data_IF_076567939818
#
_entry.id   IF_076567939818
#
_cell.length_a   1.000
_cell.length_b   1.000
_cell.length_c   1.000
_cell.angle_alpha   90.00
_cell.angle_beta   90.00
_cell.angle_gamma   90.00
#
_symmetry.space_group_name_H-M   'P 1'
#
loop_
_entity.id
_entity.type
_entity.pdbx_description
1 polymer ?
#
# COMPACT_ATOMS: atom_id res chain seq x y z
N UNK A 1 -40.74 -13.03 8.43
CA UNK A 1 -40.04 -12.12 6.95
C UNK A 1 -39.05 -11.31 7.33
N UNK A 2 -37.97 -11.16 7.45
CA UNK A 2 -36.63 -10.63 6.66
C UNK A 2 -36.73 -9.34 7.51
N UNK A 3 -35.64 -8.84 8.18
CA UNK A 3 -34.10 -9.28 8.16
C UNK A 3 -33.39 -9.24 9.65
N UNK A 4 -32.23 -9.91 9.48
CA UNK A 4 -31.87 -10.66 10.57
C UNK A 4 -30.46 -9.08 10.49
N UNK A 5 -29.99 -8.42 11.58
CA UNK A 5 -28.58 -8.48 12.01
C UNK A 5 -27.47 -7.40 11.17
N UNK A 6 -28.13 -6.07 10.97
CA UNK A 6 -26.57 -5.13 11.00
C UNK A 6 -26.44 -4.36 11.48
N UNK A 7 -26.52 -4.29 12.75
CA UNK A 7 -26.47 -3.43 13.66
C UNK A 7 -24.72 -3.34 14.37
N UNK A 8 -24.00 -4.64 14.04
CA UNK A 8 -22.34 -4.64 14.19
C UNK A 8 -21.12 -3.70 13.49
N UNK A 9 -21.74 -3.57 11.80
CA UNK A 9 -21.07 -3.12 10.80
C UNK A 9 -20.41 -1.89 10.35
N UNK A 10 -20.72 -0.98 11.42
CA UNK A 10 -20.40 0.44 11.36
C UNK A 10 -19.19 0.88 11.30
N UNK A 11 -18.31 -0.12 11.60
CA UNK A 11 -16.32 0.13 11.99
C UNK A 11 -15.79 0.05 10.32
N UNK A 12 -16.20 -0.19 9.23
CA UNK A 12 -15.60 -0.79 8.13
C UNK A 12 -15.49 -0.28 6.73
N UNK A 13 -15.94 1.16 6.94
CA UNK A 13 -16.39 1.58 5.02
C UNK A 13 -15.17 2.64 5.42
N UNK A 14 -14.29 2.53 5.95
CA UNK A 14 -12.74 3.38 5.36
C UNK A 14 -11.86 1.94 5.18
N UNK A 15 -12.05 1.00 4.74
CA UNK A 15 -11.66 -0.03 4.16
C UNK A 15 -10.59 0.04 2.91
N UNK A 16 -10.52 1.40 2.87
CA UNK A 16 -9.40 1.61 1.42
C UNK A 16 -7.85 0.81 1.31
N UNK A 17 -7.62 -0.21 1.01
CA UNK A 17 -6.06 -0.42 1.42
C UNK A 17 -6.03 -0.92 2.86
N UNK A 18 -6.50 -1.65 2.97
CA UNK A 18 -5.67 -2.67 4.50
C UNK A 18 -4.49 -2.96 3.72
N UNK A 19 -3.40 -2.53 4.46
CA UNK A 19 -1.98 -2.91 4.12
C UNK A 19 -1.61 -3.12 2.41
N UNK A 20 -1.62 -1.90 1.50
CA UNK A 20 -0.60 -1.77 0.55
C UNK A 20 0.33 -3.04 0.63
N UNK A 21 1.79 -3.01 1.32
CA UNK A 21 2.33 -3.88 0.76
C UNK A 21 1.65 -5.03 0.94
N UNK A 22 1.03 -5.46 1.96
CA UNK A 22 -0.03 -6.93 1.54
C UNK A 22 -0.72 -7.56 0.69
N UNK A 23 -0.90 -6.27 -0.23
CA UNK A 23 -1.51 -6.65 -1.24
C UNK A 23 -0.87 -7.06 -2.68
N UNK A 24 0.47 -6.11 -2.62
CA UNK A 24 1.13 -7.05 -3.33
C UNK A 24 2.04 -8.57 -3.13
N UNK A 25 2.26 -8.46 -1.75
CA UNK A 25 2.85 -10.13 -1.18
C UNK A 25 1.55 -11.05 -1.61
N UNK A 26 0.50 -10.56 -1.34
CA UNK A 26 -0.92 -11.82 -1.89
C UNK A 26 -0.81 -11.80 -3.04
N UNK A 27 -0.74 -10.56 -3.87
CA UNK A 27 -1.09 -11.52 -5.60
C UNK A 27 0.69 -12.18 -5.72
N UNK A 28 1.62 -11.67 -5.41
CA UNK A 28 2.56 -12.34 -5.82
C UNK A 28 2.39 -13.99 -5.72
N UNK A 29 2.00 -14.37 -4.24
CA UNK A 29 2.16 -15.49 -3.63
C UNK A 29 0.91 -16.49 -4.71
N UNK A 30 -0.65 -15.64 -4.99
CA UNK A 30 -1.29 -16.22 -5.74
C UNK A 30 -0.81 -16.48 -7.15
N UNK A 31 -0.25 -15.94 -7.28
CA UNK A 31 0.73 -16.13 -8.83
C UNK A 31 1.43 -17.47 -8.99
N UNK A 32 2.41 -17.87 -7.74
CA UNK A 32 3.54 -18.92 -6.93
C UNK A 32 4.43 -18.08 -7.84
N UNK A 33 4.84 -16.85 -8.06
CA UNK A 33 5.94 -16.63 -8.41
C UNK A 33 6.78 -15.96 -6.98
N UNK A 34 8.49 -15.73 -7.16
CA UNK A 34 9.39 -16.27 -6.23
C UNK A 34 9.93 -14.76 -6.70
N UNK A 35 10.15 -13.86 -5.12
CA UNK A 35 10.63 -12.44 -5.02
C UNK A 35 12.00 -12.13 -6.00
N UNK A 36 13.18 -13.17 -6.71
CA UNK A 36 14.08 -12.87 -7.45
C UNK A 36 13.88 -13.26 -8.74
N UNK A 37 12.65 -14.01 -8.97
CA UNK A 37 12.32 -14.04 -10.24
C UNK A 37 11.80 -12.49 -10.88
N UNK A 38 10.64 -11.84 -9.59
CA UNK A 38 10.35 -10.50 -10.31
C UNK A 38 11.62 -9.66 -10.16
N UNK A 39 12.31 -9.69 -9.23
CA UNK A 39 13.88 -9.31 -9.38
C UNK A 39 14.38 -9.07 -10.52
N UNK A 40 14.44 -10.14 -11.20
CA UNK A 40 15.38 -11.08 -12.53
C UNK A 40 14.92 -9.80 -13.43
N UNK A 41 13.13 -10.14 -13.52
CA UNK A 41 12.40 -9.46 -14.67
C UNK A 41 12.37 -8.26 -15.06
N UNK A 42 12.43 -7.19 -13.43
CA UNK A 42 12.12 -5.80 -13.53
C UNK A 42 13.29 -5.25 -12.99
N UNK A 43 14.49 -6.26 -13.27
CA UNK A 43 15.71 -5.28 -12.99
C UNK A 43 16.16 -4.47 -11.46
N UNK A 44 14.88 -4.82 -10.39
CA UNK A 44 14.76 -4.45 -9.09
C UNK A 44 15.52 -4.78 -8.24
N UNK A 45 16.40 -4.79 -7.20
CA UNK A 45 16.81 -5.49 -5.99
C UNK A 45 15.55 -5.82 -5.49
N UNK A 46 15.47 -7.09 -5.27
CA UNK A 46 14.87 -7.73 -4.10
C UNK A 46 15.41 -7.10 -2.93
N UNK A 47 16.40 -6.36 -2.33
CA UNK A 47 15.69 -5.22 -1.30
C UNK A 47 14.66 -4.18 -1.25
N UNK A 48 14.46 -3.82 -2.34
CA UNK A 48 13.46 -2.59 -2.61
C UNK A 48 12.12 -3.54 -2.82
N UNK A 49 11.79 -4.59 -3.26
CA UNK A 49 10.64 -5.31 -3.53
C UNK A 49 10.34 -6.06 -2.37
N UNK A 50 11.14 -6.36 -1.63
CA UNK A 50 10.72 -6.43 0.17
C UNK A 50 10.26 -4.62 0.89
N UNK A 51 11.40 -4.20 0.49
CA UNK A 51 10.84 -2.85 1.02
C UNK A 51 9.23 -2.35 0.75
N UNK A 52 8.91 -2.47 -0.62
CA UNK A 52 7.74 -2.61 -0.82
C UNK A 52 6.57 -3.59 -0.47
N UNK A 53 6.90 -4.90 -0.22
CA UNK A 53 5.80 -5.20 0.09
C UNK A 53 6.06 -5.55 1.52
N UNK A 54 7.08 -4.53 2.70
CA UNK A 54 6.92 -3.81 3.87
C UNK A 54 6.21 -2.73 4.52
N UNK A 55 6.15 -1.60 3.22
CA UNK A 55 5.89 -0.40 3.48
C UNK A 55 7.00 0.46 4.18
N UNK A 56 8.05 -0.05 3.73
CA UNK A 56 9.23 0.60 4.12
C UNK A 56 9.90 1.66 2.90
N UNK A 57 8.93 2.50 2.77
CA UNK A 57 9.20 3.56 1.45
C UNK A 57 10.41 4.39 1.45
N UNK A 58 10.71 4.10 2.81
CA UNK A 58 12.00 5.60 3.36
C UNK A 58 13.08 4.56 2.53
N UNK A 59 13.62 3.26 2.00
CA UNK A 59 14.73 2.73 2.20
C UNK A 59 14.48 3.25 0.25
N UNK A 60 13.68 3.24 -0.44
CA UNK A 60 13.61 3.39 -1.60
C UNK A 60 14.70 4.74 -2.05
N UNK A 61 15.07 3.96 -3.44
CA UNK A 61 16.28 5.70 -4.13
C UNK A 61 15.19 7.02 -3.79
N UNK A 62 13.55 6.96 -3.80
CA UNK A 62 12.98 8.72 -3.81
C UNK A 62 12.72 8.80 -4.91
N UNK A 63 12.00 9.75 -4.41
CA UNK A 63 11.48 10.53 -5.81
C UNK A 63 10.66 9.91 -7.29
N UNK A 64 11.10 10.23 -8.03
CA UNK A 64 10.24 9.74 -9.33
C UNK A 64 10.50 7.98 -9.41
N UNK A 65 11.43 7.66 -9.11
CA UNK A 65 11.95 5.98 -8.99
C UNK A 65 10.92 5.01 -8.12
N UNK A 66 10.35 5.66 -6.87
CA UNK A 66 9.32 4.97 -6.37
C UNK A 66 8.56 4.35 -6.97
N UNK A 67 7.68 5.64 -7.92
CA UNK A 67 6.26 5.12 -8.53
C UNK A 67 6.67 3.93 -9.48
N UNK A 68 8.32 4.34 -10.19
CA UNK A 68 8.54 3.27 -11.43
C UNK A 68 9.11 2.49 -11.12
N UNK A 69 8.99 1.43 -9.21
CA UNK A 69 9.35 0.66 -9.07
C UNK A 69 8.07 -0.43 -8.60
N UNK A 70 6.88 0.52 -7.97
CA UNK A 70 6.10 0.01 -7.50
C UNK A 70 4.73 -0.21 -8.65
N UNK A 71 4.97 0.04 -9.91
CA UNK A 71 4.02 0.53 -11.19
C UNK A 71 4.56 -1.04 -12.02
N UNK A 72 5.82 -1.41 -11.75
CA UNK A 72 7.06 -2.18 -12.60
C UNK A 72 6.80 -4.01 -11.86
N UNK A 73 6.55 -3.36 -10.42
CA UNK A 73 6.08 -4.66 -9.82
C UNK A 73 4.34 -4.99 -9.79
N UNK A 74 3.14 -3.80 -10.17
CA UNK A 74 1.99 -4.17 -9.74
C UNK A 74 2.00 -4.93 -11.58
N UNK A 75 2.39 -4.55 -12.58
CA UNK A 75 2.39 -5.03 -13.86
C UNK A 75 2.88 -6.92 -14.21
N UNK A 76 4.13 -7.08 -12.92
CA UNK A 76 4.19 -8.18 -12.59
C UNK A 76 3.56 -9.17 -12.28
N UNK A 77 3.03 -8.79 -10.91
CA UNK A 77 1.73 -9.41 -10.04
C UNK A 77 0.25 -8.94 -10.82
N UNK A 78 0.20 -8.51 -11.41
CA UNK A 78 -0.90 -8.49 -12.45
C UNK A 78 -2.14 -7.62 -11.68
N UNK A 79 -1.74 -6.60 -10.83
CA UNK A 79 -2.55 -5.40 -10.08
C UNK A 79 -2.58 -4.42 -10.97
N UNK A 80 -3.63 -3.67 -11.11
CA UNK A 80 -3.96 -2.68 -11.61
C UNK A 80 -3.17 -1.45 -11.67
N UNK A 81 -2.44 -0.83 -12.35
CA UNK A 81 -1.11 0.32 -12.65
C UNK A 81 -2.16 1.24 -12.56
N UNK A 82 -3.37 1.51 -12.78
CA UNK A 82 -4.26 2.51 -12.85
C UNK A 82 -4.62 2.98 -11.18
N UNK A 83 -4.75 1.97 -10.14
CA UNK A 83 -4.87 2.29 -8.84
C UNK A 83 -3.19 2.82 -8.40
N UNK A 84 -2.17 2.56 -8.66
CA UNK A 84 -0.99 2.65 -8.78
C UNK A 84 -0.58 4.43 -9.12
N UNK A 85 -1.51 4.63 -10.42
CA UNK A 85 -1.51 6.27 -10.73
C UNK A 85 -1.48 7.25 -9.35
N UNK A 86 -3.16 6.77 -9.09
CA UNK A 86 -2.77 7.73 -7.53
C UNK A 86 -3.00 6.84 -6.61
N UNK A 87 -2.28 6.18 -5.89
CA UNK A 87 -1.21 5.86 -5.24
C UNK A 87 -0.17 7.17 -4.52
N UNK A 88 -0.54 7.46 -3.28
CA UNK A 88 0.37 8.75 -2.17
C UNK A 88 0.48 7.51 -0.93
N UNK A 89 2.18 7.89 -0.90
CA UNK A 89 3.06 7.05 -0.14
C UNK A 89 2.17 7.52 1.61
N UNK A 90 2.10 6.77 2.20
CA UNK A 90 1.82 7.60 3.16
C UNK A 90 2.92 7.46 4.31
N UNK A 91 2.54 8.98 5.01
CA UNK A 91 2.88 9.77 5.47
C UNK A 91 3.99 9.41 6.36
N UNK A 92 4.90 9.72 7.68
CA UNK A 92 5.91 8.92 8.00
C UNK A 92 4.73 7.99 9.47
N UNK A 93 4.21 6.56 9.28
CA UNK A 93 3.60 6.82 10.24
C UNK A 93 4.04 6.48 11.40
N UNK A 94 3.80 7.36 12.06
CA UNK A 94 4.50 7.41 13.83
C UNK A 94 4.39 6.16 14.63
N UNK A 95 5.35 5.38 15.08
CA UNK A 95 5.20 4.27 15.37
C UNK A 95 5.62 4.88 17.29
N UNK A 96 5.10 6.40 17.37
CA UNK A 96 5.17 6.76 18.82
C UNK A 96 3.81 7.16 19.09
N UNK A 97 3.09 6.52 19.86
CA UNK A 97 1.96 6.69 20.55
C UNK A 97 1.72 8.10 21.06
N UNK A 98 2.01 9.09 19.69
CA UNK A 98 1.38 10.00 19.47
C UNK A 98 0.03 10.64 18.75
N UNK A 99 -1.10 10.90 20.12
CA UNK A 99 -2.35 11.62 19.60
C UNK A 99 -2.51 12.98 18.74
N UNK A 100 -2.24 12.10 17.28
CA UNK A 100 -1.62 13.90 16.76
C UNK A 100 -3.37 14.63 16.42
N UNK A 101 -3.76 15.56 16.97
CA UNK A 101 -5.15 16.15 17.92
C UNK A 101 -6.16 15.87 16.59
N UNK A 102 -7.66 15.81 16.90
CA UNK A 102 -8.31 16.04 15.90
C UNK A 102 -8.80 16.92 15.70
N UNK A 103 -9.18 17.50 14.22
CA UNK A 103 -9.58 18.17 13.87
C UNK A 103 -10.24 19.07 14.39
N UNK A 104 -10.00 20.69 14.76
CA UNK A 104 -11.52 21.41 15.20
C UNK A 104 -10.34 22.62 15.24
N UNK A 105 -10.25 24.20 14.92
CA UNK A 105 -11.92 25.18 14.28
C UNK A 105 -11.03 25.88 13.31
N UNK A 106 -12.28 26.45 12.58
CA UNK A 106 -11.96 27.88 11.94
C UNK A 106 -10.88 28.90 12.77
N UNK A 107 -10.30 30.02 12.18
CA UNK A 107 -10.21 31.17 12.51
C UNK A 107 -10.41 32.11 10.90
N UNK A 108 -11.94 31.94 10.13
CA UNK A 108 -12.44 32.75 9.36
C UNK A 108 -11.11 34.41 9.48
N UNK A 109 -10.86 34.91 8.64
CA UNK A 109 -10.56 36.38 8.23
C UNK A 109 -12.03 36.77 7.50
#
# INVERSE_FOLDING_TARGET
>A
MIFRSLKEDVACLHSEMTNFGSSFKRARETKGISIDQIASETRISTRFLLAIENEQFHLLPGGIFNRGFIRAYAEKVGLDPAKIREWRPPGPRNVTGVCIRPQLAACFS
#
